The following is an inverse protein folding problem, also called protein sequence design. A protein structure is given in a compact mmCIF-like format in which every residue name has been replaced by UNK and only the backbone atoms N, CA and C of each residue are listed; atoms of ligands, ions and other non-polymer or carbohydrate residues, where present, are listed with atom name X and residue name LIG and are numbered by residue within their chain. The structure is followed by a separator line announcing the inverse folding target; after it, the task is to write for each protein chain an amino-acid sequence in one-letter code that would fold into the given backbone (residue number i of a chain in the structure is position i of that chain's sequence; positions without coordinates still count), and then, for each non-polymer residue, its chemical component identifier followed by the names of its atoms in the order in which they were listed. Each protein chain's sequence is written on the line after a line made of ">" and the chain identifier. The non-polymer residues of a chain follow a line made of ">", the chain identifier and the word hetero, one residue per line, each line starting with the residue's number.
data_IF_316629814742
#
_entry.id   IF_316629814742
#
_cell.length_a   1.000
_cell.length_b   1.000
_cell.length_c   1.000
_cell.angle_alpha   90.00
_cell.angle_beta   90.00
_cell.angle_gamma   90.00
#
_symmetry.space_group_name_H-M   'P 1'
#
loop_
_entity.id
_entity.type
_entity.pdbx_description
1 polymer ?
#
# COMPACT_ATOMS: atom_id res chain seq x y z
N UNK A 1 7.75 -3.30 8.95
CA UNK A 1 8.69 -3.67 8.20
C UNK A 1 8.34 -3.44 6.54
N UNK A 2 8.99 -3.11 5.80
CA UNK A 2 9.22 -3.07 4.08
C UNK A 2 10.21 -4.31 4.18
N UNK A 3 9.33 -5.41 3.53
CA UNK A 3 10.06 -6.52 2.95
C UNK A 3 10.62 -6.70 1.56
N UNK A 4 9.90 -6.32 0.56
CA UNK A 4 9.93 -6.54 -0.58
C UNK A 4 9.61 -5.64 -1.69
N UNK A 5 10.11 -5.09 -3.55
CA UNK A 5 9.62 -4.35 -3.79
C UNK A 5 10.15 -5.65 -5.54
N UNK A 6 8.82 -5.26 -6.26
CA UNK A 6 8.62 -6.14 -7.20
C UNK A 6 7.41 -6.37 -8.25
N UNK A 7 7.02 -7.48 -8.87
CA UNK A 7 5.93 -7.86 -9.41
C UNK A 7 4.44 -8.05 -8.01
N UNK A 8 3.88 -7.66 -8.60
CA UNK A 8 2.92 -7.76 -7.70
C UNK A 8 2.47 -9.23 -7.43
N UNK A 9 1.57 -10.03 -7.17
CA UNK A 9 1.47 -11.18 -6.99
C UNK A 9 -0.92 -11.58 -6.82
N UNK A 10 -0.97 -12.42 -7.21
CA UNK A 10 -2.69 -12.84 -7.45
C UNK A 10 -3.32 -11.54 -8.37
N UNK A 11 -4.26 -10.85 -7.55
CA UNK A 11 -5.00 -9.85 -8.87
C UNK A 11 -4.00 -9.32 -9.23
N UNK A 12 -3.14 -8.25 -8.94
CA UNK A 12 -2.96 -7.31 -9.47
C UNK A 12 -0.88 -7.77 -9.79
N UNK A 13 -0.98 -9.64 -10.78
CA UNK A 13 0.32 -10.04 -11.06
C UNK A 13 0.98 -8.97 -12.22
N UNK A 14 1.93 -8.64 -12.19
CA UNK A 14 2.88 -8.20 -12.82
C UNK A 14 3.11 -6.67 -12.94
N UNK A 15 2.22 -5.93 -11.94
CA UNK A 15 1.85 -4.67 -11.54
C UNK A 15 3.40 -4.46 -10.63
N UNK A 16 3.99 -3.38 -10.61
CA UNK A 16 5.08 -2.83 -9.55
C UNK A 16 4.06 -2.68 -8.46
N UNK A 17 5.10 -3.45 -7.33
CA UNK A 17 4.53 -3.60 -5.89
C UNK A 17 5.27 -3.78 -5.10
N UNK A 18 4.98 -3.21 -3.83
CA UNK A 18 5.69 -2.79 -2.78
C UNK A 18 5.29 -3.83 -1.35
N UNK A 19 5.25 -4.98 -0.70
CA UNK A 19 4.72 -5.92 0.36
C UNK A 19 5.55 -5.12 1.53
N UNK A 20 5.02 -4.86 2.83
CA UNK A 20 4.96 -4.72 3.61
C UNK A 20 4.00 -5.79 4.80
N UNK A 21 4.98 -6.23 5.57
CA UNK A 21 4.72 -6.90 6.26
C UNK A 21 5.41 -7.03 8.39
N UNK A 22 4.62 -6.98 9.06
CA UNK A 22 4.08 -6.93 10.33
C UNK A 22 4.07 -8.12 10.98
N UNK A 23 5.31 -8.64 11.50
CA UNK A 23 5.54 -10.10 12.33
C UNK A 23 4.44 -9.87 13.71
N UNK A 24 3.47 -10.67 13.58
CA UNK A 24 3.06 -10.96 15.16
C UNK A 24 3.47 -12.01 16.05
N UNK A 25 4.07 -11.58 16.87
CA UNK A 25 4.65 -13.08 17.90
C UNK A 25 3.78 -14.04 18.18
N UNK A 26 3.58 -15.31 17.76
CA UNK A 26 2.54 -16.30 18.16
C UNK A 26 1.69 -16.35 17.11
N UNK A 27 1.36 -15.25 15.86
CA UNK A 27 0.39 -15.89 14.79
C UNK A 27 0.93 -15.77 13.50
N UNK A 28 0.01 -15.19 12.62
CA UNK A 28 0.02 -15.19 11.23
C UNK A 28 0.88 -13.43 11.26
N UNK A 29 1.93 -13.62 10.19
CA UNK A 29 2.26 -12.27 9.71
C UNK A 29 0.78 -11.42 9.22
N UNK A 30 0.73 -10.24 9.27
CA UNK A 30 -0.24 -9.22 8.54
C UNK A 30 0.73 -8.58 7.94
N UNK A 31 0.07 -8.49 6.92
CA UNK A 31 0.78 -8.28 4.94
C UNK A 31 -0.14 -6.91 4.52
N UNK A 32 0.35 -6.25 3.65
CA UNK A 32 -0.31 -5.33 2.90
C UNK A 32 1.07 -5.34 1.66
N UNK A 33 0.11 -5.52 0.51
CA UNK A 33 0.90 -5.72 -0.52
C UNK A 33 0.05 -3.72 -1.67
N UNK A 34 1.24 -3.15 -1.98
CA UNK A 34 0.71 -1.81 -2.69
C UNK A 34 1.30 -1.84 -3.76
N UNK A 35 0.16 -2.43 -4.99
CA UNK A 35 0.77 -2.65 -6.36
C UNK A 35 0.12 -1.30 -6.99
N UNK A 36 1.18 -0.64 -7.84
CA UNK A 36 0.75 0.73 -8.77
C UNK A 36 0.73 0.19 -9.88
N UNK A 37 0.07 1.09 -10.74
CA UNK A 37 -0.29 0.89 -12.54
C UNK A 37 1.00 1.48 -12.85
N UNK A 38 1.79 0.82 -14.07
CA UNK A 38 2.81 1.83 -14.60
C UNK A 38 2.74 2.70 -15.56
N UNK A 39 1.46 3.13 -15.92
CA UNK A 39 1.30 3.83 -16.86
C UNK A 39 0.65 5.30 -15.77
N UNK A 40 -0.16 4.64 -14.57
CA UNK A 40 -0.71 5.78 -13.75
C UNK A 40 -0.41 5.35 -12.36
N UNK A 41 1.03 5.91 -11.78
CA UNK A 41 0.72 6.03 -10.91
C UNK A 41 -0.16 6.25 -9.36
N UNK A 42 -1.21 6.95 -9.50
CA UNK A 42 -2.47 7.40 -8.71
C UNK A 42 -3.30 6.39 -9.00
N UNK A 43 -3.38 5.38 -9.97
CA UNK A 43 -3.76 3.91 -9.88
C UNK A 43 -3.64 3.04 -8.89
N UNK A 44 -3.92 2.89 -7.72
CA UNK A 44 -3.18 2.23 -6.36
C UNK A 44 -3.93 1.22 -6.04
N UNK A 45 -3.85 0.10 -6.02
CA UNK A 45 -4.56 -1.17 -5.47
C UNK A 45 -3.77 -1.91 -4.23
N UNK A 46 -4.64 -2.02 -3.18
CA UNK A 46 -4.25 -2.43 -2.19
C UNK A 46 -4.89 -3.66 -1.86
N UNK A 47 -4.17 -4.57 -1.25
CA UNK A 47 -4.05 -6.36 -1.34
C UNK A 47 -3.78 -6.37 0.52
N UNK A 48 -4.75 -6.82 1.17
CA UNK A 48 -4.70 -6.75 2.48
C UNK A 48 -4.55 -8.86 2.49
N UNK A 49 -4.00 -9.24 3.59
CA UNK A 49 -3.64 -10.69 4.18
C UNK A 49 -5.19 -10.89 4.75
N UNK A 50 -5.67 -11.78 5.12
CA UNK A 50 -7.30 -12.17 5.75
C UNK A 50 -7.03 -11.40 7.03
N UNK A 51 -6.17 -11.27 8.43
CA UNK A 51 -5.46 -10.94 9.75
C UNK A 51 -5.30 -9.82 9.56
N UNK A 52 -5.50 -8.76 8.71
CA UNK A 52 -5.25 -7.21 8.70
C UNK A 52 -6.62 -7.15 9.47
N UNK A 53 -6.23 -6.34 10.33
CA UNK A 53 -7.81 -5.97 11.22
C UNK A 53 -8.54 -4.55 10.36
N UNK A 54 -9.43 -4.56 10.29
CA UNK A 54 -10.41 -3.59 9.32
C UNK A 54 -10.57 -2.04 9.52
N UNK A 55 -9.74 -1.88 11.09
CA UNK A 55 -9.33 -0.21 11.10
C UNK A 55 -8.08 0.13 10.47
N UNK A 56 -7.40 -0.66 10.36
CA UNK A 56 -5.84 -0.47 9.62
C UNK A 56 -6.21 -0.81 8.00
N UNK A 57 -7.51 -1.51 8.17
CA UNK A 57 -7.40 -1.35 6.00
C UNK A 57 -8.35 0.10 6.06
N UNK A 58 -9.09 0.42 6.58
CA UNK A 58 -9.59 1.78 6.36
C UNK A 58 -9.07 2.95 6.37
N UNK A 59 -8.22 2.88 7.47
CA UNK A 59 -7.18 3.90 7.77
C UNK A 59 -6.37 3.80 6.41
N UNK A 60 -5.57 2.80 6.17
CA UNK A 60 -4.38 3.01 4.70
C UNK A 60 -5.80 3.36 3.64
N UNK A 61 -6.87 3.42 3.24
CA UNK A 61 -7.48 3.71 2.26
C UNK A 61 -8.28 4.76 2.13
N UNK A 62 -8.32 5.57 3.61
CA UNK A 62 -8.36 7.08 4.27
C UNK A 62 -6.97 7.92 3.87
N UNK A 63 -5.89 7.32 3.96
CA UNK A 63 -4.20 7.69 3.73
C UNK A 63 -4.27 8.26 1.96
N UNK A 64 -4.99 6.71 1.26
CA UNK A 64 -4.52 6.99 -0.09
C UNK A 64 -5.55 8.14 -1.14
N UNK A 65 -6.49 8.12 -0.35
CA UNK A 65 -7.71 9.04 -0.96
C UNK A 65 -7.66 10.08 -0.22
N UNK A 66 -7.18 10.40 0.23
CA UNK A 66 -6.89 11.65 1.36
C UNK A 66 -5.66 12.44 0.02
N UNK A 67 -4.38 11.73 -0.27
CA UNK A 67 -3.17 12.14 -1.03
C UNK A 67 -4.22 12.06 -2.30
N UNK A 68 -4.99 11.58 -2.67
CA UNK A 68 -5.49 12.41 -3.93
C UNK A 68 -6.24 13.64 -4.50
N UNK A 69 -6.69 14.11 -2.95
CA UNK A 69 -7.30 15.58 -2.51
C UNK A 69 -6.17 16.12 -2.16
N UNK A 70 -4.46 16.26 -1.34
CA UNK A 70 -3.84 16.50 -1.11
C UNK A 70 -2.54 16.88 -2.11
N UNK A 71 -2.71 16.65 -2.97
CA UNK A 71 -1.81 16.95 -4.41
C UNK A 71 -1.89 18.35 -4.52
N UNK A 72 -3.20 18.88 -4.21
CA UNK A 72 -3.34 20.44 -4.53
C UNK A 72 -2.37 20.90 -3.00
N UNK A 73 -1.72 20.64 -2.26
CA UNK A 73 -0.93 21.03 -1.09
C UNK A 73 -0.10 20.67 -1.16
N UNK A 74 1.19 20.43 -2.21
CA UNK A 74 2.32 20.16 -1.76
C UNK A 74 3.14 21.36 -1.43
N UNK A 75 3.28 20.82 0.03
CA UNK A 75 4.65 21.66 0.86
C UNK A 75 5.81 21.66 -0.18
N UNK A 76 6.04 22.93 -0.99
CA UNK A 76 7.60 22.85 -1.96
C UNK A 76 8.28 23.40 -0.82
N UNK A 77 9.19 22.66 -0.19
CA UNK A 77 10.54 22.81 0.42
C UNK A 77 11.55 22.94 -0.71
N UNK A 78 12.07 24.18 -1.46
CA UNK A 78 13.18 23.77 -1.91
C UNK A 78 14.20 24.26 -0.72
N UNK A 79 15.26 23.88 -1.69
CA UNK A 79 16.57 23.99 -1.23
C UNK A 79 17.05 25.05 -0.81
#
# INVERSE_FOLDING_TARGET
>A
MFMNQGAGVGIVEGRPSYLYQKNITGSRSQMIQLAVSRENKDDIHLIFSNNVPRQVRDSIYKIINETTLDSENTINIGL
#
